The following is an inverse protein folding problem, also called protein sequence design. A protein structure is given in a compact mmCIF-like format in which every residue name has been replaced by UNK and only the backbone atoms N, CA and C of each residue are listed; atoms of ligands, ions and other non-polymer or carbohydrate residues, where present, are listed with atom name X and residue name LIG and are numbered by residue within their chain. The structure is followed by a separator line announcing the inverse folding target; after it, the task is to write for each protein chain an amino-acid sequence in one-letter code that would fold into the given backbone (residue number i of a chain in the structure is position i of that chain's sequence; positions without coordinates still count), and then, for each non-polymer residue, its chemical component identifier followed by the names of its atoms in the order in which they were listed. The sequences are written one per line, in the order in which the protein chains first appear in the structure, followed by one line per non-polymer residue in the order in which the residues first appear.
data_IF_848873168808
#
_entry.id   IF_848873168808
#
_cell.length_a   1.000
_cell.length_b   1.000
_cell.length_c   1.000
_cell.angle_alpha   90.00
_cell.angle_beta   90.00
_cell.angle_gamma   90.00
#
_symmetry.space_group_name_H-M   'P 1'
#
loop_
_entity.id
_entity.type
_entity.pdbx_description
1 polymer ?
#
# COMPACT_ATOMS: atom_id res chain seq x y z
N UNK A 1 9.21 -17.94 3.74
CA UNK A 1 7.59 -17.98 4.40
C UNK A 1 7.29 -16.83 3.82
N UNK A 2 5.86 -16.95 2.98
CA UNK A 2 5.15 -16.25 1.87
C UNK A 2 4.51 -15.36 2.55
N UNK A 3 4.67 -14.31 2.99
CA UNK A 3 3.69 -13.64 3.95
C UNK A 3 2.89 -12.48 2.66
N UNK A 4 2.06 -12.91 1.64
CA UNK A 4 1.26 -12.32 0.51
C UNK A 4 0.38 -12.04 1.45
N UNK A 5 -0.90 -10.53 0.98
CA UNK A 5 -1.64 -10.31 1.41
C UNK A 5 -2.76 -11.29 1.72
N UNK A 6 -2.96 -11.96 3.09
CA UNK A 6 -3.33 -12.97 3.49
C UNK A 6 -5.16 -12.78 3.91
N UNK A 7 -4.69 -11.49 4.28
CA UNK A 7 -6.20 -10.78 4.89
C UNK A 7 -7.29 -11.06 4.37
N UNK A 8 -8.68 -11.63 4.72
CA UNK A 8 -9.97 -12.19 4.32
C UNK A 8 -10.48 -10.30 4.38
N UNK A 9 -11.30 -9.57 3.41
CA UNK A 9 -11.42 -8.53 3.54
C UNK A 9 -13.00 -8.35 4.72
N UNK A 10 -13.61 -9.57 5.55
CA UNK A 10 -14.33 -9.28 6.74
C UNK A 10 -13.04 -9.00 7.64
N UNK A 11 -12.04 -9.82 7.55
CA UNK A 11 -10.85 -9.77 8.75
C UNK A 11 -10.13 -7.96 8.63
N UNK A 12 -10.09 -7.38 7.85
CA UNK A 12 -9.42 -6.63 7.32
C UNK A 12 -10.59 -5.15 8.14
N UNK A 13 -11.54 -5.56 7.59
CA UNK A 13 -12.89 -4.41 8.26
C UNK A 13 -12.84 -4.35 9.70
N UNK A 14 -12.83 -5.97 10.03
CA UNK A 14 -13.15 -5.80 11.60
C UNK A 14 -11.91 -5.29 12.14
N UNK A 15 -10.49 -5.13 11.83
CA UNK A 15 -8.88 -4.78 12.23
C UNK A 15 -9.51 -3.13 12.17
N UNK A 16 -10.16 -2.84 10.84
CA UNK A 16 -10.20 -1.24 10.43
C UNK A 16 -10.82 -0.47 11.72
N UNK A 17 -12.58 -1.11 11.76
CA UNK A 17 -13.55 -0.95 13.11
C UNK A 17 -12.29 -1.02 14.58
N UNK A 18 -12.21 -1.66 14.57
CA UNK A 18 -11.38 -1.79 16.31
C UNK A 18 -10.23 -0.89 16.14
N UNK A 19 -9.61 -0.44 15.30
CA UNK A 19 -8.98 0.72 15.55
C UNK A 19 -9.80 1.99 15.56
N UNK A 20 -10.68 2.51 15.91
CA UNK A 20 -11.89 3.63 15.79
C UNK A 20 -11.66 4.35 13.98
N UNK A 21 -11.13 3.89 13.30
CA UNK A 21 -10.70 4.23 11.89
C UNK A 21 -12.14 3.96 11.24
N UNK A 22 -12.75 5.27 10.86
CA UNK A 22 -14.79 5.11 10.42
C UNK A 22 -14.16 4.70 8.83
N UNK A 23 -14.73 3.65 8.34
CA UNK A 23 -14.72 2.61 7.28
C UNK A 23 -15.24 3.51 5.96
N UNK A 24 -15.84 4.36 5.92
CA UNK A 24 -16.68 5.43 5.41
C UNK A 24 -15.32 5.85 5.09
N UNK A 25 -13.99 6.49 5.49
CA UNK A 25 -12.95 6.75 5.47
C UNK A 25 -11.97 5.68 3.95
N UNK A 26 -12.87 4.45 3.49
CA UNK A 26 -11.70 3.63 3.15
C UNK A 26 -13.24 3.05 1.84
N UNK A 27 -12.33 3.90 0.33
CA UNK A 27 -13.05 3.41 -1.11
C UNK A 27 -13.17 2.37 -1.62
N UNK A 28 -12.29 1.33 -0.59
CA UNK A 28 -12.10 -0.23 -1.24
C UNK A 28 -11.10 -0.86 -0.24
N UNK A 29 -11.69 -2.01 -0.17
CA UNK A 29 -10.59 -3.29 0.24
C UNK A 29 -10.41 -4.47 -0.61
N UNK A 30 -9.99 -4.84 -0.85
CA UNK A 30 -8.87 -6.18 -1.39
C UNK A 30 -8.86 -6.75 -0.45
N UNK A 31 -9.07 -8.49 -0.50
CA UNK A 31 -8.47 -9.33 0.37
C UNK A 31 -8.32 -10.36 -0.40
N UNK A 32 -7.14 -11.55 0.36
CA UNK A 32 -6.59 -12.91 -0.60
C UNK A 32 -8.24 -13.52 -0.60
N UNK A 33 -9.37 -13.25 -0.34
CA UNK A 33 -10.87 -14.27 -0.56
C UNK A 33 -11.28 -13.18 -1.99
N UNK A 34 -10.97 -12.44 -2.68
CA UNK A 34 -11.47 -12.10 -3.59
C UNK A 34 -10.76 -12.67 -5.07
N UNK A 35 -10.71 -14.03 -5.09
CA UNK A 35 -9.71 -15.15 -6.15
C UNK A 35 -8.80 -14.10 -7.02
N UNK A 36 -8.10 -12.96 -6.63
CA UNK A 36 -7.24 -12.30 -7.23
C UNK A 36 -5.64 -13.03 -7.09
N UNK A 37 -4.47 -12.87 -7.67
CA UNK A 37 -3.48 -13.33 -7.70
C UNK A 37 -2.55 -12.84 -6.30
N UNK A 38 -1.99 -13.14 -5.32
CA UNK A 38 -1.48 -12.39 -3.89
C UNK A 38 -0.35 -11.42 -3.74
N UNK A 39 -0.06 -10.91 -3.37
CA UNK A 39 1.18 -9.88 -3.20
C UNK A 39 2.14 -10.78 -3.65
N UNK A 40 3.27 -10.68 -4.03
CA UNK A 40 4.11 -9.30 -5.08
C UNK A 40 3.02 -9.53 -6.67
N UNK A 41 2.17 -10.24 -6.95
CA UNK A 41 1.23 -9.75 -8.10
C UNK A 41 0.28 -8.29 -7.59
N UNK A 42 0.30 -7.86 -8.95
CA UNK A 42 -0.54 -6.12 -9.20
C UNK A 42 -1.76 -6.29 -9.03
N UNK A 43 -2.31 -7.53 -8.94
CA UNK A 43 -3.74 -8.18 -9.50
C UNK A 43 -4.41 -7.00 -8.48
N UNK A 44 -4.67 -6.81 -7.45
CA UNK A 44 -5.17 -6.44 -6.22
C UNK A 44 -5.29 -4.74 -6.54
N UNK A 45 -3.96 -4.28 -6.74
CA UNK A 45 -3.78 -2.66 -7.33
C UNK A 45 -4.65 -2.66 -8.71
N UNK A 46 -4.23 -3.12 -9.93
CA UNK A 46 -5.25 -3.27 -10.86
C UNK A 46 -6.59 -3.03 -10.93
N UNK A 47 -6.93 -4.06 -10.18
CA UNK A 47 -8.69 -4.01 -9.68
C UNK A 47 -8.94 -2.74 -9.81
N UNK A 48 -8.36 -1.99 -8.41
CA UNK A 48 -9.01 -0.82 -7.68
C UNK A 48 -8.42 0.46 -8.80
N UNK A 49 -7.59 0.69 -9.40
CA UNK A 49 -7.59 1.08 -10.00
C UNK A 49 -8.20 1.22 -11.67
N UNK A 50 -8.99 0.43 -11.90
CA UNK A 50 -9.90 -0.06 -12.41
C UNK A 50 -11.11 0.59 -11.92
N UNK A 51 -11.61 -0.35 -10.74
CA UNK A 51 -12.95 0.16 -10.45
C UNK A 51 -12.83 1.61 -10.32
N UNK A 52 -11.78 2.68 -9.80
CA UNK A 52 -11.73 3.90 -9.72
C UNK A 52 -11.62 4.91 -11.10
N UNK A 53 -11.44 4.26 -12.27
CA UNK A 53 -11.31 4.40 -13.49
C UNK A 53 -10.14 5.90 -13.49
N UNK A 54 -9.26 5.27 -12.80
CA UNK A 54 -7.72 5.96 -12.52
C UNK A 54 -6.73 5.81 -14.20
N UNK A 55 -7.29 6.96 -14.66
CA UNK A 55 -5.98 6.72 -16.26
C UNK A 55 -4.70 6.41 -16.26
N UNK A 56 -4.14 6.86 -15.27
CA UNK A 56 -2.83 7.44 -15.14
C UNK A 56 -2.02 6.77 -13.49
N UNK A 57 -2.14 5.40 -13.74
CA UNK A 57 -1.16 4.60 -12.30
C UNK A 57 -0.12 5.87 -11.83
N UNK A 58 0.20 6.78 -12.14
CA UNK A 58 1.34 7.59 -12.03
C UNK A 58 0.31 8.74 -10.82
N UNK A 59 -0.37 8.63 -10.85
CA UNK A 59 -0.83 9.60 -10.11
C UNK A 59 -1.34 8.74 -8.75
N UNK A 60 -0.76 7.19 -8.69
CA UNK A 60 -1.67 6.87 -7.18
C UNK A 60 0.11 6.56 -6.72
N UNK A 61 -0.11 6.28 -5.08
CA UNK A 61 0.94 5.71 -4.26
C UNK A 61 0.83 4.70 -3.92
N UNK A 62 1.45 3.50 -3.92
CA UNK A 62 1.60 2.63 -2.31
C UNK A 62 2.32 2.79 -1.06
N UNK A 63 1.66 2.78 0.10
CA UNK A 63 2.43 2.73 1.11
C UNK A 63 2.34 1.37 1.99
N UNK A 64 3.47 0.95 2.65
CA UNK A 64 3.79 -0.29 2.77
C UNK A 64 5.36 -0.52 3.52
N UNK A 65 5.12 -1.15 4.48
CA UNK A 65 6.08 -1.85 5.40
C UNK A 65 7.05 -3.21 4.78
N UNK A 66 6.64 -3.50 3.59
CA UNK A 66 7.72 -4.71 3.63
C UNK A 66 7.92 -4.80 1.65
N UNK A 67 9.12 -5.12 1.94
CA UNK A 67 9.82 -5.23 0.47
C UNK A 67 8.85 -5.70 -0.82
N UNK A 68 7.20 -6.43 -0.56
CA UNK A 68 6.32 -6.84 -1.83
C UNK A 68 5.76 -5.68 -1.87
N UNK A 69 5.25 -5.14 -1.02
CA UNK A 69 4.47 -3.63 -1.12
C UNK A 69 5.46 -2.64 -1.76
N UNK A 70 6.03 -2.74 -1.93
CA UNK A 70 7.40 -1.79 -3.05
C UNK A 70 7.31 -2.50 -4.69
N UNK A 71 7.10 -3.98 -4.74
CA UNK A 71 7.13 -4.64 -5.83
C UNK A 71 6.07 -4.49 -6.22
N UNK A 72 4.62 -4.40 -5.64
CA UNK A 72 3.31 -4.63 -5.71
C UNK A 72 2.77 -3.03 -6.57
N UNK A 73 4.11 -2.09 -5.96
CA UNK A 73 3.72 -0.87 -6.22
C UNK A 73 4.88 -0.10 -7.87
N UNK A 74 5.57 -1.32 -8.54
CA UNK A 74 6.80 -1.16 -9.72
C UNK A 74 5.22 -0.42 -10.75
N UNK A 75 5.77 0.98 -11.51
CA UNK A 75 5.37 1.27 -12.31
C UNK A 75 4.01 2.35 -11.87
N UNK A 76 3.62 1.93 -10.55
CA UNK A 76 3.05 3.00 -9.67
C UNK A 76 4.06 4.78 -9.94
N UNK A 77 3.04 5.89 -9.39
CA UNK A 77 4.18 7.18 -9.08
C UNK A 77 4.78 7.03 -8.07
N UNK A 78 4.40 6.54 -7.36
CA UNK A 78 5.12 6.44 -5.82
C UNK A 78 5.01 5.29 -4.80
N UNK A 79 6.13 5.17 -3.90
CA UNK A 79 6.56 3.84 -3.44
C UNK A 79 7.03 4.18 -2.17
N UNK A 80 6.21 4.43 -1.35
CA UNK A 80 6.40 5.02 -0.06
C UNK A 80 6.63 3.70 0.79
N UNK A 81 7.91 3.44 1.97
CA UNK A 81 8.30 2.56 2.48
C UNK A 81 8.28 2.72 4.04
N UNK A 82 7.50 2.16 4.95
CA UNK A 82 7.74 2.62 5.87
C UNK A 82 8.33 1.73 6.73
N UNK A 83 9.42 2.16 7.76
CA UNK A 83 10.78 1.41 8.34
C UNK A 83 10.65 1.97 10.01
N UNK A 84 11.11 1.07 10.77
CA UNK A 84 11.32 1.38 12.11
C UNK A 84 10.05 1.37 13.30
N UNK A 85 8.92 0.80 12.51
CA UNK A 85 7.73 0.29 13.22
C UNK A 85 7.13 -0.96 12.32
N UNK A 86 7.79 -1.52 11.86
CA UNK A 86 7.54 -2.75 10.95
C UNK A 86 8.67 -4.13 10.88
N UNK A 87 8.90 -4.99 10.05
CA UNK A 87 9.26 -5.81 9.93
C UNK A 87 10.75 -5.74 9.09
N UNK A 88 10.50 -4.77 8.43
CA UNK A 88 11.88 -4.23 7.52
C UNK A 88 12.40 -3.14 7.48
N UNK A 89 13.17 -3.17 7.20
CA UNK A 89 14.57 -2.26 7.04
C UNK A 89 14.66 -1.11 5.94
N UNK A 90 15.06 -0.03 6.18
CA UNK A 90 15.43 1.01 4.79
C UNK A 90 15.89 0.20 3.87
N UNK A 91 16.89 -0.46 4.13
CA UNK A 91 17.88 -0.66 3.03
C UNK A 91 16.80 -1.83 1.84
N UNK A 92 16.41 -3.07 2.92
CA UNK A 92 15.26 -3.83 2.31
C UNK A 92 14.37 -3.01 1.42
N UNK A 93 13.46 -1.83 1.46
CA UNK A 93 12.65 -1.06 1.24
C UNK A 93 13.21 -0.71 -0.16
N UNK A 94 14.59 0.11 0.52
CA UNK A 94 15.57 0.83 -0.58
C UNK A 94 15.71 -0.35 -2.25
N UNK A 95 15.78 -1.54 -1.69
CA UNK A 95 16.17 -2.56 -2.63
C UNK A 95 14.83 -3.44 -3.21
N UNK A 96 13.73 -3.08 -2.56
CA UNK A 96 12.37 -3.26 -3.39
C UNK A 96 11.77 -2.24 -4.43
N UNK A 97 12.48 -1.39 -4.20
CA UNK A 97 12.48 0.12 -5.11
C UNK A 97 11.56 1.06 -4.93
N UNK A 98 11.90 1.16 -3.35
CA UNK A 98 10.63 2.36 -2.11
C UNK A 98 11.34 3.55 -3.19
N UNK A 99 10.67 4.69 -3.42
CA UNK A 99 11.42 6.00 -3.90
C UNK A 99 11.31 7.05 -2.80
N UNK A 100 10.64 6.82 -1.51
CA UNK A 100 10.93 7.47 -0.07
C UNK A 100 10.76 6.61 0.67
N UNK A 101 11.35 6.77 1.98
CA UNK A 101 10.98 6.00 3.11
C UNK A 101 10.87 7.02 4.43
N UNK A 102 9.45 6.98 5.11
CA UNK A 102 9.48 7.19 6.29
C UNK A 102 9.99 6.08 7.38
N UNK A 103 9.88 6.71 8.91
CA UNK A 103 10.26 5.97 9.63
C UNK A 103 9.15 5.75 10.75
N UNK A 104 8.06 6.32 10.41
CA UNK A 104 6.16 6.43 10.98
C UNK A 104 5.39 7.08 10.03
N UNK A 105 3.96 6.70 10.33
CA UNK A 105 3.27 6.70 9.43
C UNK A 105 2.52 8.39 9.51
N UNK A 106 2.93 9.33 10.92
CA UNK A 106 2.91 10.44 10.78
C UNK A 106 3.44 11.15 9.73
N UNK A 107 4.08 11.03 8.97
CA UNK A 107 4.89 12.06 7.94
C UNK A 107 4.53 11.48 6.65
N UNK A 108 3.80 10.57 6.64
CA UNK A 108 3.13 10.54 5.21
C UNK A 108 2.51 11.84 5.01
N UNK A 109 1.82 12.51 5.38
CA UNK A 109 1.12 13.81 4.94
C UNK A 109 2.04 14.80 4.34
N UNK A 110 3.32 14.77 5.27
CA UNK A 110 4.47 15.09 4.26
C UNK A 110 4.73 15.19 3.18
N UNK A 111 4.87 14.08 3.10
CA UNK A 111 5.59 13.18 1.59
C UNK A 111 3.63 13.59 0.38
N UNK A 112 2.86 13.81 1.01
CA UNK A 112 2.13 13.83 0.05
C UNK A 112 2.01 15.40 -0.36
N UNK A 113 1.91 16.26 0.21
CA UNK A 113 1.82 17.64 0.34
C UNK A 113 3.49 18.22 -0.50
N UNK A 114 4.12 17.47 0.01
CA UNK A 114 5.90 18.17 -0.83
C UNK A 114 5.11 17.93 -2.24
N UNK A 115 4.76 16.52 -2.84
CA UNK A 115 4.95 16.07 -4.13
C UNK A 115 3.57 16.81 -4.93
N UNK A 116 2.46 17.56 -4.31
CA UNK A 116 1.37 18.04 -4.97
C UNK A 116 1.70 19.34 -4.95
N UNK A 117 3.28 20.35 -5.03
CA UNK A 117 3.82 21.18 -5.11
C UNK A 117 5.35 21.14 -6.73
N UNK A 118 5.25 19.80 -6.85
CA UNK A 118 6.35 19.44 -7.75
C UNK A 118 5.43 19.21 -9.15
#
# INVERSE_FOLDING_TARGET
MDVSAHQRVASTKRFIENEDIPLLAIDGIVGGDMKLRPKPSRDGVEFLLEKWQCRDPRQAMIVGDHPMDMEVGKGLGWRVGVYGTGLSTAESLVAAGATDLIIDVSKLIDCVIKRRSD
#
